data_IF_089199880596
#
_entry.id   IF_089199880596
#
_cell.length_a   1.000
_cell.length_b   1.000
_cell.length_c   1.000
_cell.angle_alpha   90.00
_cell.angle_beta   90.00
_cell.angle_gamma   90.00
#
_symmetry.space_group_name_H-M   'P 1'
#
loop_
_entity.id
_entity.type
_entity.pdbx_description
1 polymer ?
#
# COMPACT_ATOMS: atom_id res chain seq x y z
N UNK A 1 -7.27 6.18 3.25
CA UNK A 1 -7.54 8.44 3.77
C UNK A 1 -9.03 8.22 2.55
N UNK A 2 -9.76 9.27 2.67
CA UNK A 2 -10.30 10.37 1.93
C UNK A 2 -10.32 11.50 2.07
N UNK A 3 -9.88 12.04 1.23
CA UNK A 3 -10.29 13.62 1.00
C UNK A 3 -11.25 14.54 0.69
N UNK A 4 -11.59 15.13 1.35
CA UNK A 4 -13.39 15.67 0.88
C UNK A 4 -12.78 17.31 0.86
N UNK A 5 -13.19 17.37 -0.05
CA UNK A 5 -12.70 19.00 -0.43
C UNK A 5 -13.62 20.18 -1.16
N UNK A 6 -13.94 21.36 -0.96
CA UNK A 6 -15.20 22.26 -1.25
C UNK A 6 -14.99 22.56 -2.57
N UNK A 7 -15.55 22.84 -3.89
CA UNK A 7 -15.06 23.61 -5.20
C UNK A 7 -15.80 24.65 -5.41
N UNK A 8 -15.55 25.42 -6.01
CA UNK A 8 -16.40 26.55 -6.51
C UNK A 8 -17.91 25.94 -7.15
N UNK A 9 -18.54 26.97 -7.22
CA UNK A 9 -20.06 26.40 -7.99
C UNK A 9 -19.70 25.82 -9.17
N UNK A 10 -20.63 24.95 -9.33
CA UNK A 10 -20.61 24.38 -11.19
C UNK A 10 -20.84 24.99 -11.86
N UNK A 11 -21.18 26.46 -12.21
CA UNK A 11 -21.53 27.29 -13.01
C UNK A 11 -19.91 28.50 -13.43
N UNK A 12 -19.13 27.93 -12.10
CA UNK A 12 -18.15 28.71 -12.03
C UNK A 12 -16.49 28.24 -12.29
N UNK A 13 -16.93 26.53 -12.58
CA UNK A 13 -15.99 25.92 -12.70
C UNK A 13 -15.46 26.11 -14.44
N UNK A 14 -13.91 26.30 -14.39
CA UNK A 14 -13.18 26.51 -15.87
C UNK A 14 -13.19 28.28 -15.94
N UNK A 15 -13.61 28.73 -15.01
CA UNK A 15 -13.38 30.04 -15.25
C UNK A 15 -12.68 31.43 -14.74
N UNK A 16 -11.76 30.48 -14.15
CA UNK A 16 -10.46 30.73 -13.37
C UNK A 16 -10.90 31.85 -12.45
N UNK A 17 -12.33 31.37 -11.52
CA UNK A 17 -12.76 31.69 -10.71
C UNK A 17 -12.76 31.61 -9.28
N UNK A 18 -13.08 33.01 -8.33
CA UNK A 18 -12.26 32.89 -6.97
C UNK A 18 -11.41 31.56 -5.99
N UNK A 19 -10.52 31.00 -5.53
CA UNK A 19 -9.97 30.12 -5.19
C UNK A 19 -10.64 28.54 -5.72
N UNK A 20 -10.81 28.75 -7.30
CA UNK A 20 -10.79 27.84 -8.30
C UNK A 20 -9.44 27.41 -8.26
N UNK A 21 -9.80 25.87 -8.06
CA UNK A 21 -8.44 25.17 -8.58
C UNK A 21 -8.62 23.68 -8.86
N UNK A 22 -8.00 23.07 -9.99
CA UNK A 22 -8.92 21.65 -10.74
C UNK A 22 -7.53 21.30 -9.73
N UNK A 23 -8.26 20.50 -8.77
CA UNK A 23 -7.67 19.68 -7.69
C UNK A 23 -7.92 18.27 -7.95
N UNK A 24 -9.02 17.76 -9.21
CA UNK A 24 -9.14 16.55 -9.42
C UNK A 24 -7.59 16.14 -10.43
N UNK A 25 -7.12 17.51 -11.30
CA UNK A 25 -6.06 17.21 -12.33
C UNK A 25 -4.57 17.22 -11.47
N UNK A 26 -4.74 17.94 -10.40
CA UNK A 26 -3.40 18.07 -9.37
C UNK A 26 -3.36 17.07 -8.60
N UNK A 27 -4.26 15.96 -8.23
CA UNK A 27 -4.06 14.80 -7.31
C UNK A 27 -4.11 13.63 -8.03
N UNK A 28 -5.09 13.48 -9.38
CA UNK A 28 -4.84 12.52 -10.00
C UNK A 28 -3.68 11.42 -9.71
N UNK A 29 -2.32 12.16 -9.95
CA UNK A 29 -1.39 10.83 -10.22
C UNK A 29 -0.63 10.44 -8.92
N UNK A 30 -1.24 10.95 -7.91
CA UNK A 30 -1.33 11.09 -6.16
C UNK A 30 -2.16 10.05 -5.09
N UNK A 31 -3.30 10.05 -6.22
CA UNK A 31 -4.65 9.10 -5.20
C UNK A 31 -4.47 7.77 -6.29
N UNK A 32 -5.96 6.84 -5.61
CA UNK A 32 -6.50 6.09 -6.27
C UNK A 32 -7.00 6.53 -6.89
N UNK A 33 -8.22 7.40 -7.12
CA UNK A 33 -9.14 7.68 -7.66
C UNK A 33 -9.72 9.08 -7.27
N UNK A 34 -10.25 9.77 -7.98
CA UNK A 34 -11.21 11.07 -7.70
C UNK A 34 -12.42 11.22 -7.88
N UNK A 35 -13.80 11.52 -7.52
CA UNK A 35 -14.78 12.02 -7.36
C UNK A 35 -14.90 13.60 -7.78
N UNK A 36 -15.79 13.66 -8.90
CA UNK A 36 -16.21 15.14 -8.42
C UNK A 36 -17.57 15.32 -8.81
N UNK A 37 -18.17 15.58 -7.81
CA UNK A 37 -19.58 15.22 -7.43
C UNK A 37 -20.50 16.29 -7.96
N UNK A 38 -21.62 15.75 -8.68
CA UNK A 38 -22.54 16.69 -9.70
C UNK A 38 -23.51 17.11 -9.32
N UNK A 39 -24.17 16.28 -8.78
CA UNK A 39 -25.74 16.01 -8.25
C UNK A 39 -25.81 15.91 -6.41
N UNK A 40 -26.59 16.78 -5.75
CA UNK A 40 -26.28 16.39 -4.27
C UNK A 40 -26.70 14.68 -3.68
N UNK A 41 -28.04 14.22 -4.92
CA UNK A 41 -28.19 12.77 -4.35
C UNK A 41 -27.26 11.87 -4.51
N UNK A 42 -25.93 12.03 -5.49
CA UNK A 42 -24.95 11.46 -5.49
C UNK A 42 -24.09 10.99 -4.22
N UNK A 43 -24.13 12.11 -3.40
CA UNK A 43 -23.38 12.42 -2.62
C UNK A 43 -22.88 10.86 -1.91
N UNK A 44 -24.13 10.10 -1.50
CA UNK A 44 -24.02 9.25 -0.49
C UNK A 44 -23.19 7.86 -0.87
N UNK A 45 -23.66 7.79 -2.63
CA UNK A 45 -22.91 6.93 -3.34
C UNK A 45 -21.52 6.98 -3.45
N UNK A 46 -21.19 8.42 -3.74
CA UNK A 46 -19.61 8.30 -4.02
C UNK A 46 -19.03 8.29 -2.35
N UNK A 47 -19.45 8.81 -1.63
CA UNK A 47 -18.61 8.40 -0.25
C UNK A 47 -18.55 7.19 0.18
N UNK A 48 -19.79 6.93 0.01
CA UNK A 48 -19.72 5.37 0.23
C UNK A 48 -17.82 4.31 -0.67
N UNK A 49 -18.55 4.28 -2.25
CA UNK A 49 -17.18 4.64 -3.00
C UNK A 49 -15.81 4.64 -2.44
N UNK A 50 -16.11 5.99 -2.43
CA UNK A 50 -14.62 6.47 -1.71
C UNK A 50 -14.23 5.96 -0.84
N UNK A 51 -14.78 5.20 0.04
CA UNK A 51 -14.02 4.60 1.52
C UNK A 51 -14.09 3.29 1.19
N UNK A 52 -14.80 2.63 0.53
CA UNK A 52 -14.57 1.34 -0.54
C UNK A 52 -12.97 1.46 -1.33
N UNK A 53 -13.08 1.77 -1.99
CA UNK A 53 -12.00 1.88 -2.85
C UNK A 53 -11.04 2.55 -2.46
N UNK A 54 -10.83 3.32 -0.96
CA UNK A 54 -9.67 3.68 -0.55
C UNK A 54 -9.16 2.61 0.68
N UNK A 55 -9.78 1.70 1.34
CA UNK A 55 -9.32 0.66 2.59
C UNK A 55 -9.32 -1.17 1.36
N UNK A 56 -9.97 -1.20 0.09
CA UNK A 56 -9.53 -2.59 -0.33
C UNK A 56 -8.69 -2.35 -1.37
N UNK A 57 -8.17 -3.64 -1.98
CA UNK A 57 -6.68 -3.67 -2.85
C UNK A 57 -5.84 -3.51 -1.44
N UNK A 58 -4.86 -2.80 -2.42
CA UNK A 58 -3.57 -1.48 -1.43
C UNK A 58 -4.38 -0.15 -1.15
N UNK A 59 -4.41 -0.32 0.22
CA UNK A 59 -5.09 0.97 0.23
C UNK A 59 -4.48 2.46 0.02
N UNK A 60 -5.11 3.64 -0.21
CA UNK A 60 -4.89 4.88 -0.60
C UNK A 60 -5.44 5.85 -0.80
N UNK A 61 -4.77 7.17 -1.03
CA UNK A 61 -5.50 7.92 -0.96
C UNK A 61 -7.24 8.26 -2.19
N UNK A 62 -8.02 9.07 -1.87
CA UNK A 62 -9.19 9.34 -2.44
C UNK A 62 -9.70 10.51 -2.23
N UNK A 63 -10.07 11.11 -3.38
CA UNK A 63 -10.50 12.71 -3.59
C UNK A 63 -12.15 12.79 -3.86
N UNK A 64 -12.39 13.38 -3.13
CA UNK A 64 -14.43 13.46 -3.34
C UNK A 64 -13.99 14.84 -3.33
N UNK A 65 -14.38 15.69 -4.40
CA UNK A 65 -14.62 17.20 -4.95
C UNK A 65 -15.91 17.30 -4.64
N UNK A 66 -16.49 18.63 -3.64
CA UNK A 66 -18.12 18.93 -3.99
C UNK A 66 -18.20 20.29 -4.37
N UNK A 67 -18.93 20.68 -5.83
CA UNK A 67 -19.15 22.18 -5.49
C UNK A 67 -20.30 22.65 -4.45
N UNK A 68 -20.14 24.08 -4.55
CA UNK A 68 -20.59 24.54 -2.84
C UNK A 68 -22.81 24.50 -3.34
N UNK A 69 -22.96 24.83 -4.51
CA UNK A 69 -23.88 24.54 -5.27
C UNK A 69 -24.83 23.38 -5.06
N UNK A 70 -24.18 22.43 -5.14
CA UNK A 70 -24.60 20.72 -4.79
C UNK A 70 -24.49 20.39 -3.66
N UNK A 71 -23.42 20.98 -2.56
CA UNK A 71 -23.48 20.48 -1.36
C UNK A 71 -24.72 21.29 -0.46
N UNK A 72 -25.35 22.78 -1.11
CA UNK A 72 -26.18 23.34 -0.42
C UNK A 72 -27.55 23.17 -1.30
N UNK A 73 -27.45 22.29 -1.77
CA UNK A 73 -28.83 21.80 -2.61
C UNK A 73 -29.43 20.78 -1.93
N UNK A 74 -31.00 21.19 -2.01
CA UNK A 74 -31.80 19.63 -1.55
C UNK A 74 -31.24 18.62 -2.26
N UNK A 75 -31.46 17.18 -1.28
CA UNK A 75 -31.27 16.11 -1.95
C UNK A 75 -32.26 14.89 -1.72
N UNK A 76 -32.69 14.07 -2.10
CA UNK A 76 -33.42 12.87 -1.47
C UNK A 76 -32.11 11.88 -1.16
N UNK A 77 -32.23 11.80 0.12
CA UNK A 77 -31.31 11.13 1.44
C UNK A 77 -31.60 9.42 1.48
N UNK A 78 -31.01 8.64 0.93
CA UNK A 78 -31.03 7.29 1.08
C UNK A 78 -29.78 6.05 1.55
N UNK A 79 -29.70 5.56 2.44
CA UNK A 79 -28.97 4.63 2.85
C UNK A 79 -29.09 3.34 3.27
N UNK A 80 -28.61 2.03 3.48
CA UNK A 80 -27.10 2.27 2.21
C UNK A 80 -27.25 2.45 0.87
N UNK A 81 -26.24 3.32 0.19
CA UNK A 81 -26.58 2.99 -1.12
C UNK A 81 -25.51 1.82 -2.05
N UNK A 82 -26.28 1.58 -3.51
CA UNK A 82 -25.43 0.90 -4.08
C UNK A 82 -24.33 1.41 -4.57
N UNK A 83 -23.92 0.55 -4.30
CA UNK A 83 -22.12 1.01 -5.07
C UNK A 83 -21.94 0.72 -6.33
N UNK A 84 -21.47 2.02 -7.32
CA UNK A 84 -21.83 1.79 -8.94
C UNK A 84 -19.98 1.47 -8.97
N UNK A 85 -19.14 0.64 -9.45
CA UNK A 85 -17.53 0.82 -9.33
C UNK A 85 -17.08 -0.48 -10.68
N UNK A 86 -17.80 -0.38 -12.06
CA UNK A 86 -16.96 -0.73 -13.16
C UNK A 86 -15.70 -1.02 -12.95
N UNK A 87 -15.51 -2.31 -13.13
CA UNK A 87 -14.18 -2.49 -13.18
C UNK A 87 -12.88 -2.56 -12.02
N UNK A 88 -13.67 -1.88 -11.41
CA UNK A 88 -12.53 -2.19 -9.67
C UNK A 88 -13.56 -3.40 -9.37
N UNK A 89 -12.40 -4.32 -8.87
CA UNK A 89 -12.88 -5.86 -8.63
C UNK A 89 -11.36 -6.25 -7.75
N UNK A 90 -11.05 -5.86 -6.41
CA UNK A 90 -10.13 -6.22 -5.97
C UNK A 90 -9.69 -7.58 -6.03
N UNK A 91 -8.94 -8.61 -6.10
CA UNK A 91 -8.30 -9.80 -5.84
C UNK A 91 -8.28 -9.87 -4.32
N UNK A 92 -8.93 -10.56 -3.85
CA UNK A 92 -8.70 -11.38 -2.60
C UNK A 92 -8.03 -12.47 -2.63
N UNK A 93 -8.13 -13.63 -3.09
CA UNK A 93 -8.12 -14.83 -3.41
C UNK A 93 -6.41 -14.84 -3.85
N UNK A 94 -5.54 -15.39 -2.83
CA UNK A 94 -4.02 -16.19 -4.03
C UNK A 94 -4.44 -17.41 -4.93
N UNK A 95 -3.29 -17.12 -5.74
CA UNK A 95 -3.63 -17.86 -6.72
C UNK A 95 -2.99 -20.19 -5.99
N UNK A 96 -3.65 -20.41 -5.38
CA UNK A 96 -3.12 -21.90 -4.90
C UNK A 96 -2.07 -22.30 -5.47
N UNK A 97 -1.70 -22.04 -6.83
CA UNK A 97 -0.68 -23.05 -7.48
C UNK A 97 0.59 -22.45 -7.05
N UNK A 98 0.45 -20.67 -7.39
CA UNK A 98 1.41 -20.05 -6.96
C UNK A 98 1.84 -20.43 -6.22
N UNK A 99 0.99 -19.99 -4.83
CA UNK A 99 1.10 -20.36 -3.31
C UNK A 99 2.01 -21.71 -3.17
N UNK A 100 1.70 -22.80 -3.64
CA UNK A 100 2.35 -24.13 -3.43
C UNK A 100 3.90 -23.95 -4.15
N UNK A 101 3.65 -23.50 -5.04
CA UNK A 101 5.09 -23.18 -5.90
C UNK A 101 6.00 -22.52 -5.10
N UNK A 102 5.80 -21.76 -4.99
CA UNK A 102 6.60 -20.70 -3.70
C UNK A 102 7.01 -21.30 -2.38
N UNK A 103 6.33 -22.28 -1.90
CA UNK A 103 6.24 -22.69 -0.68
C UNK A 103 7.43 -23.93 -1.07
N UNK A 104 7.63 -24.62 -2.15
CA UNK A 104 8.44 -25.77 -2.52
C UNK A 104 10.00 -24.59 -2.91
N UNK A 105 9.75 -24.09 -3.45
CA UNK A 105 10.90 -23.19 -3.50
C UNK A 105 11.79 -22.66 -2.72
N UNK A 106 10.75 -21.91 -1.51
CA UNK A 106 11.60 -21.98 -0.40
C UNK A 106 12.04 -22.93 0.68
N UNK A 107 11.60 -24.09 1.07
CA UNK A 107 12.02 -25.53 1.44
C UNK A 107 13.32 -25.83 0.65
N UNK A 108 13.47 -25.63 -0.80
CA UNK A 108 14.87 -26.20 -1.98
C UNK A 108 15.80 -24.59 -1.28
N UNK A 109 15.45 -24.14 -0.86
CA UNK A 109 16.59 -22.86 -0.44
C UNK A 109 17.50 -23.08 0.31
N UNK A 110 18.85 -23.22 -0.19
CA UNK A 110 20.17 -22.98 0.63
C UNK A 110 20.47 -21.99 1.77
N UNK A 111 20.03 -20.51 1.06
CA UNK A 111 20.56 -19.65 1.68
C UNK A 111 19.05 -18.44 1.56
N UNK A 112 18.08 -19.03 1.77
CA UNK A 112 16.83 -18.01 1.85
C UNK A 112 17.35 -16.91 2.90
N UNK A 113 16.38 -15.91 2.92
CA UNK A 113 16.08 -14.42 3.21
C UNK A 113 14.68 -14.05 3.19
N UNK A 114 13.69 -13.89 4.60
CA UNK A 114 12.33 -13.19 4.14
C UNK A 114 12.43 -11.79 4.48
N UNK A 115 12.14 -11.28 2.79
CA UNK A 115 12.45 -9.64 3.32
C UNK A 115 10.76 -9.00 2.78
N UNK A 116 10.57 -8.64 4.46
CA UNK A 116 9.36 -8.51 4.77
C UNK A 116 8.94 -6.67 4.52
N UNK A 117 8.33 -6.31 3.10
CA UNK A 117 7.42 -4.93 2.98
C UNK A 117 5.85 -5.17 4.20
N UNK A 118 5.72 -3.35 4.50
CA UNK A 118 4.53 -3.12 5.13
C UNK A 118 3.03 -3.64 4.93
N UNK A 119 3.09 -4.86 3.94
CA UNK A 119 1.80 -5.00 3.69
C UNK A 119 1.54 -6.66 4.71
N UNK A 120 2.73 -6.73 5.57
CA UNK A 120 2.38 -7.71 6.65
C UNK A 120 1.07 -6.32 7.84
N UNK A 121 1.96 -5.24 7.94
CA UNK A 121 1.24 -4.90 8.96
C UNK A 121 -0.61 -4.73 8.67
N UNK A 122 -0.16 -4.05 7.52
CA UNK A 122 -1.72 -3.62 6.67
C UNK A 122 -2.71 -4.75 6.87
N UNK A 123 -2.28 -5.80 6.18
CA UNK A 123 -3.23 -7.21 6.54
C UNK A 123 -2.79 -8.06 7.95
N UNK A 124 -3.19 -7.38 9.18
CA UNK A 124 -2.65 -8.10 10.30
C UNK A 124 -1.76 -9.48 10.89
N UNK A 125 -0.89 -9.66 9.15
CA UNK A 125 -0.43 -11.07 9.43
C UNK A 125 1.23 -11.08 10.21
N UNK A 126 1.23 -10.65 10.94
CA UNK A 126 2.60 -10.75 11.86
C UNK A 126 2.56 -11.59 11.98
N UNK A 127 1.33 -12.26 12.87
CA UNK A 127 1.64 -13.71 13.61
C UNK A 127 2.07 -15.13 12.50
N UNK A 128 1.26 -15.08 11.09
CA UNK A 128 1.28 -15.68 10.20
C UNK A 128 2.73 -15.66 9.53
N UNK A 129 3.30 -14.42 9.48
CA UNK A 129 4.82 -13.98 9.23
C UNK A 129 6.12 -15.10 10.42
N UNK A 130 5.01 -14.89 11.92
CA UNK A 130 6.06 -15.02 12.89
C UNK A 130 6.19 -16.81 12.39
N UNK A 131 4.78 -17.51 12.44
CA UNK A 131 4.69 -18.71 12.64
C UNK A 131 5.65 -19.35 10.94
N UNK A 132 5.43 -18.46 10.22
CA UNK A 132 6.67 -19.11 8.86
C UNK A 132 7.73 -18.74 9.14
N UNK A 133 8.47 -18.32 9.91
CA UNK A 133 9.61 -17.55 9.94
C UNK A 133 10.70 -18.95 11.38
N UNK A 134 9.80 -18.94 12.24
CA UNK A 134 10.08 -19.80 13.60
C UNK A 134 9.73 -21.28 12.60
N UNK A 135 8.74 -21.63 11.81
CA UNK A 135 8.68 -22.97 10.92
C UNK A 135 9.54 -23.60 10.47
N UNK A 136 10.38 -22.19 9.74
CA UNK A 136 11.32 -22.68 8.61
C UNK A 136 12.84 -22.38 8.52
N UNK A 137 12.76 -21.39 10.05
CA UNK A 137 14.53 -20.68 10.53
C UNK A 137 15.05 -19.88 9.57
N UNK A 138 14.17 -19.05 8.79
CA UNK A 138 14.52 -18.17 7.80
C UNK A 138 14.81 -16.89 8.69
N UNK A 139 15.75 -16.29 8.10
CA UNK A 139 16.38 -14.87 8.92
C UNK A 139 15.32 -14.11 7.70
N UNK A 140 15.00 -13.24 9.01
CA UNK A 140 14.16 -12.20 8.48
C UNK A 140 14.27 -10.22 8.29
N UNK A 141 14.22 -9.63 7.27
CA UNK A 141 14.55 -8.42 7.04
C UNK A 141 13.67 -7.75 6.70
N UNK A 142 13.58 -6.56 7.68
CA UNK A 142 12.20 -5.46 7.00
C UNK A 142 12.58 -4.47 6.63
N UNK A 143 11.79 -3.92 5.55
CA UNK A 143 11.73 -2.77 5.55
C UNK A 143 11.20 -2.00 6.20
N UNK A 144 11.44 -0.14 6.27
CA UNK A 144 11.27 0.67 6.98
C UNK A 144 9.19 0.70 7.29
N UNK A 145 8.44 -0.05 6.30
CA UNK A 145 7.33 0.58 6.59
C UNK A 145 7.00 -0.86 7.43
N UNK A 146 7.73 -2.23 7.37
CA UNK A 146 7.42 -3.00 8.11
C UNK A 146 8.30 -3.16 9.29
N UNK A 147 8.62 -1.97 10.12
CA UNK A 147 9.29 -1.90 11.76
C UNK A 147 7.78 -2.05 12.69
N UNK A 148 8.51 -3.17 13.42
CA UNK A 148 7.55 -3.89 14.47
C UNK A 148 6.42 -4.95 14.28
N UNK A 149 6.62 -5.93 12.67
CA UNK A 149 6.04 -6.33 11.77
C UNK A 149 6.80 -8.21 12.43
N UNK A 150 8.38 -7.79 12.68
CA UNK A 150 8.89 -9.00 13.66
C UNK A 150 9.93 -8.87 14.57
N UNK A 151 9.58 -9.25 16.02
CA UNK A 151 10.86 -9.08 16.72
C UNK A 151 11.88 -9.39 16.76
N UNK A 152 12.89 -8.49 16.67
CA UNK A 152 14.60 -8.71 16.26
C UNK A 152 15.21 -9.39 18.07
N UNK A 153 14.65 -10.19 18.94
CA UNK A 153 15.00 -10.39 19.79
C UNK A 153 16.08 -11.99 19.61
N UNK A 154 16.10 -12.15 18.27
CA UNK A 154 17.24 -13.03 18.07
C UNK A 154 18.88 -12.77 17.43
N UNK A 155 19.70 -13.22 17.39
CA UNK A 155 20.87 -12.62 16.87
C UNK A 155 20.89 -12.48 15.75
N UNK A 156 20.16 -13.59 14.66
CA UNK A 156 19.87 -13.75 13.34
C UNK A 156 19.66 -12.34 12.77
N UNK A 157 18.86 -11.52 13.30
CA UNK A 157 17.83 -10.76 12.69
C UNK A 157 18.90 -9.16 12.58
N UNK A 158 19.82 -9.22 11.36
CA UNK A 158 20.20 -7.96 10.74
C UNK A 158 19.24 -7.10 10.10
N UNK A 159 19.15 -5.97 10.55
CA UNK A 159 18.19 -4.71 9.86
C UNK A 159 18.97 -3.99 8.47
N UNK A 160 18.25 -4.72 7.51
CA UNK A 160 19.23 -3.90 5.99
C UNK A 160 18.32 -2.79 6.03
N UNK A 161 18.61 -1.46 6.62
CA UNK A 161 17.54 -0.40 6.52
C UNK A 161 18.34 1.30 7.35
N UNK A 162 19.30 1.22 7.95
CA UNK A 162 20.18 2.10 8.21
C UNK A 162 21.60 2.19 7.40
N UNK A 163 21.01 2.57 6.71
CA UNK A 163 21.81 2.77 5.51
C UNK A 163 21.55 4.17 4.42
N UNK A 164 21.61 5.49 5.77
CA UNK A 164 21.49 6.72 5.57
C UNK A 164 21.31 7.26 6.73
N UNK A 165 22.13 7.78 7.39
CA UNK A 165 22.81 8.24 8.61
C UNK A 165 23.55 7.31 9.95
N UNK A 166 24.92 7.22 9.66
CA UNK A 166 25.36 6.22 10.79
C UNK A 166 25.41 6.33 11.92
N UNK A 167 25.42 4.69 12.13
CA UNK A 167 26.90 4.05 13.09
C UNK A 167 26.82 2.55 12.16
N UNK A 168 28.31 2.33 12.77
CA UNK A 168 28.98 1.36 11.89
C UNK A 168 28.86 0.19 12.63
N UNK A 169 28.51 -0.77 11.40
CA UNK A 169 27.92 -2.31 12.32
C UNK A 169 27.31 -3.25 11.08
N UNK A 170 27.79 -3.04 9.86
CA UNK A 170 26.95 -4.13 9.10
C UNK A 170 28.47 -5.01 8.64
N UNK A 171 27.92 -6.16 9.11
CA UNK A 171 28.71 -7.53 9.27
C UNK A 171 28.17 -8.37 7.83
N UNK A 172 29.09 -8.74 7.31
CA UNK A 172 28.96 -9.37 5.61
C UNK A 172 28.43 -10.28 5.38
N UNK A 173 26.87 -10.52 5.51
CA UNK A 173 25.88 -11.63 4.66
C UNK A 173 25.72 -10.87 3.06
N UNK A 174 25.67 -10.05 2.59
CA UNK A 174 25.37 -9.81 1.19
C UNK A 174 26.19 -9.49 0.19
N UNK A 175 27.88 -9.60 0.41
CA UNK A 175 28.97 -9.41 -0.19
C UNK A 175 30.26 -9.90 0.00
N UNK A 176 30.33 -11.51 -0.26
CA UNK A 176 31.58 -12.21 -0.44
C UNK A 176 31.64 -12.48 -2.32
N UNK A 177 32.71 -11.96 -2.33
CA UNK A 177 33.10 -12.20 -4.14
C UNK A 177 34.11 -13.52 -3.94
N UNK A 178 33.79 -13.88 -4.95
CA UNK A 178 34.41 -15.77 -5.72
C UNK A 178 35.47 -15.74 -4.85
N UNK A 179 35.75 -16.71 -4.19
CA UNK A 179 37.28 -17.76 -4.03
C UNK A 179 38.01 -17.74 -5.19
N UNK A 180 39.26 -16.90 -5.15
CA UNK A 180 40.27 -17.48 -6.38
C UNK A 180 40.77 -18.16 -5.50
N UNK A 181 40.87 -19.38 -6.37
CA UNK A 181 42.16 -20.83 -5.60
C UNK A 181 43.28 -20.17 -6.18
N UNK A 182 44.26 -20.47 -5.45
CA UNK A 182 45.40 -20.66 -5.15
C UNK A 182 46.40 -21.35 -6.24
N UNK A 183 46.64 -21.39 -7.01
CA UNK A 183 48.40 -21.72 -7.29
C UNK A 183 49.42 -21.51 -6.82
N UNK A 184 50.40 -21.96 -6.40
CA UNK A 184 52.00 -21.74 -6.45
C UNK A 184 52.92 -22.50 -7.29
N UNK A 185 53.47 -22.48 -7.95
CA UNK A 185 54.91 -22.80 -8.06
C UNK A 185 55.59 -21.94 -8.92
N UNK A 186 56.84 -21.48 -8.86
CA UNK A 186 58.18 -20.78 -9.86
C UNK A 186 58.26 -19.96 -10.56
#
# INVERSE_FOLDING_TARGET
>A
MVAITGQVGRSLIGTDAFQEADISGITMPITKHNFLVREGDEIPRVLAEAFHIASTGRPGAVLVDIPKDVLQGQCTFSWPPRLDLPGYKPTTKPHSRQVREAARLIAAARKPVLYIGGGVIRGNATQELRELAELTGIPVVTTLMARGAFRTATPASGHAGHARHGRGGGGPAAQRPADRAGHPFR
#
